data_IF_071204245668
#
_entry.id   IF_071204245668
#
_cell.length_a   1.000
_cell.length_b   1.000
_cell.length_c   1.000
_cell.angle_alpha   90.00
_cell.angle_beta   90.00
_cell.angle_gamma   90.00
#
_symmetry.space_group_name_H-M   'P 1'
#
loop_
_entity.id
_entity.type
_entity.pdbx_description
1 polymer ?
#
# COMPACT_ATOMS: atom_id res chain seq x y z
N UNK A 1 -17.26 9.54 -23.87
CA UNK A 1 -15.95 8.26 -24.19
C UNK A 1 -15.33 7.68 -23.15
N UNK A 2 -15.38 6.53 -23.56
CA UNK A 2 -15.00 5.11 -22.46
C UNK A 2 -13.54 5.17 -21.99
N UNK A 3 -13.35 5.27 -21.00
CA UNK A 3 -11.84 4.89 -20.00
C UNK A 3 -11.18 4.15 -21.56
N UNK A 4 -11.72 3.05 -21.86
CA UNK A 4 -11.75 1.71 -22.60
C UNK A 4 -10.97 2.00 -23.81
N UNK A 5 -11.28 3.05 -24.54
CA UNK A 5 -10.69 3.44 -25.88
C UNK A 5 -9.31 4.30 -25.68
N UNK A 6 -9.04 4.67 -24.48
CA UNK A 6 -7.64 5.25 -24.58
C UNK A 6 -6.22 4.40 -24.31
N UNK A 7 -5.40 4.40 -25.11
CA UNK A 7 -4.46 3.60 -24.66
C UNK A 7 -3.98 3.72 -23.05
N UNK A 8 -3.39 2.54 -22.53
CA UNK A 8 -2.78 2.62 -21.32
C UNK A 8 -1.95 3.83 -20.59
N UNK A 9 -0.83 4.21 -21.77
CA UNK A 9 0.20 4.95 -21.26
C UNK A 9 -0.23 6.51 -21.57
N UNK A 10 -1.16 6.32 -22.25
CA UNK A 10 -2.09 7.85 -22.35
C UNK A 10 -3.07 8.10 -20.99
N UNK A 11 -3.65 6.95 -20.41
CA UNK A 11 -4.16 6.97 -19.27
C UNK A 11 -3.70 7.34 -17.89
N UNK A 12 -2.10 6.49 -17.99
CA UNK A 12 -1.25 7.01 -17.01
C UNK A 12 -0.77 8.58 -17.17
N UNK A 13 -0.81 8.96 -17.99
CA UNK A 13 -0.81 10.83 -18.18
C UNK A 13 -1.59 11.51 -17.70
N UNK A 14 -2.68 11.19 -18.28
CA UNK A 14 -3.71 11.62 -17.61
C UNK A 14 -3.67 12.20 -16.52
N UNK A 15 -3.85 10.70 -15.57
CA UNK A 15 -3.93 10.42 -14.46
C UNK A 15 -2.38 11.55 -13.63
N UNK A 16 -1.25 11.43 -14.26
CA UNK A 16 -0.40 12.37 -13.95
C UNK A 16 -0.84 13.74 -14.02
N UNK A 17 -1.66 14.06 -14.90
CA UNK A 17 -2.30 15.62 -15.12
C UNK A 17 -3.14 16.02 -13.98
N UNK A 18 -3.40 15.22 -13.57
CA UNK A 18 -5.41 15.39 -12.60
C UNK A 18 -4.88 15.44 -11.53
N UNK A 19 -3.37 14.42 -10.33
CA UNK A 19 -2.60 14.66 -9.30
C UNK A 19 -1.81 15.98 -9.80
N UNK A 20 -0.75 16.06 -10.09
CA UNK A 20 -0.33 17.34 -10.16
C UNK A 20 -1.12 18.47 -9.73
N UNK A 21 -2.27 18.61 -10.84
CA UNK A 21 -3.14 19.97 -10.89
C UNK A 21 -3.98 20.11 -9.90
N UNK A 22 -4.46 18.93 -9.17
CA UNK A 22 -5.17 19.13 -7.96
C UNK A 22 -4.40 19.31 -6.46
N UNK A 23 -2.82 18.55 -6.49
CA UNK A 23 -2.31 18.71 -5.34
C UNK A 23 -1.30 20.15 -5.44
N UNK A 24 -0.76 19.99 -6.49
CA UNK A 24 0.41 21.22 -6.89
C UNK A 24 -0.04 22.80 -7.34
N UNK A 25 -1.55 22.62 -7.79
CA UNK A 25 -2.14 23.97 -8.45
C UNK A 25 -2.27 23.84 -9.63
N UNK A 26 -0.93 23.94 -10.06
CA UNK A 26 0.12 24.13 -11.72
C UNK A 26 0.38 23.09 -12.32
N UNK A 27 -0.29 22.36 -13.29
CA UNK A 27 0.19 22.00 -14.39
C UNK A 27 1.32 22.68 -15.71
N UNK A 28 2.57 22.08 -15.94
CA UNK A 28 2.92 22.39 -17.16
C UNK A 28 3.05 21.45 -18.16
N UNK A 29 3.72 21.72 -19.34
CA UNK A 29 4.36 20.72 -19.84
C UNK A 29 5.94 20.05 -19.14
N UNK A 30 6.38 20.92 -18.17
CA UNK A 30 7.69 20.43 -18.04
C UNK A 30 7.62 19.18 -16.45
N UNK A 31 6.03 18.95 -16.36
CA UNK A 31 6.10 17.62 -15.38
C UNK A 31 5.96 16.87 -15.98
N UNK A 32 4.86 16.37 -17.21
CA UNK A 32 5.07 15.69 -18.17
C UNK A 32 6.19 14.82 -18.85
N UNK A 33 7.01 16.30 -19.42
CA UNK A 33 7.94 15.83 -19.68
C UNK A 33 9.25 14.64 -19.21
N UNK A 34 9.77 15.31 -17.70
CA UNK A 34 10.20 14.72 -16.86
C UNK A 34 9.77 13.32 -16.54
N UNK A 35 8.51 13.70 -15.84
CA UNK A 35 7.68 12.04 -15.54
C UNK A 35 7.85 10.71 -16.40
N UNK A 36 7.72 11.53 -17.65
CA UNK A 36 7.67 10.04 -18.56
C UNK A 36 8.87 9.88 -20.03
N UNK A 37 9.63 11.04 -19.73
CA UNK A 37 10.95 11.21 -20.46
C UNK A 37 10.43 11.57 -21.90
N UNK A 38 9.47 12.49 -22.17
CA UNK A 38 9.04 13.12 -23.20
C UNK A 38 9.28 14.16 -24.05
N UNK A 39 9.19 14.55 -25.55
CA UNK A 39 9.44 15.98 -25.60
C UNK A 39 8.27 16.31 -25.42
N UNK A 40 8.41 17.83 -25.14
CA UNK A 40 7.78 19.24 -25.16
C UNK A 40 6.31 19.11 -25.65
N UNK A 41 6.70 18.93 -27.17
CA UNK A 41 5.32 18.79 -28.27
C UNK A 41 4.12 17.46 -27.76
N UNK A 42 4.85 16.63 -27.11
CA UNK A 42 4.13 15.64 -27.02
C UNK A 42 3.23 15.75 -25.99
N UNK A 43 3.73 16.51 -24.82
CA UNK A 43 3.45 16.83 -23.34
C UNK A 43 2.25 17.28 -23.71
N UNK A 44 2.44 18.53 -24.57
CA UNK A 44 1.43 19.53 -24.99
C UNK A 44 -0.15 18.96 -25.84
N UNK A 45 0.29 17.99 -26.26
CA UNK A 45 -0.64 17.19 -27.44
C UNK A 45 -1.57 15.97 -26.30
N UNK A 46 -0.94 15.84 -25.44
CA UNK A 46 -1.48 15.18 -24.07
C UNK A 46 -2.39 16.05 -23.42
N UNK A 47 -2.18 17.09 -23.12
CA UNK A 47 -2.71 17.90 -21.75
C UNK A 47 -4.22 18.38 -22.89
N UNK A 48 -3.93 18.70 -24.05
CA UNK A 48 -4.66 19.55 -24.85
C UNK A 48 -5.85 18.15 -25.48
N UNK A 49 -4.98 17.03 -25.42
CA UNK A 49 -6.07 15.38 -25.48
C UNK A 49 -7.25 15.45 -24.20
N UNK A 50 -6.08 15.44 -23.16
CA UNK A 50 -7.08 15.99 -21.94
C UNK A 50 -8.14 16.41 -21.57
N UNK A 51 -7.91 17.80 -22.21
CA UNK A 51 -8.37 19.28 -21.99
C UNK A 51 -9.76 18.56 -22.93
N UNK A 52 -9.82 18.49 -23.83
CA UNK A 52 -10.55 17.84 -24.94
C UNK A 52 -11.67 16.37 -24.30
N UNK A 53 -11.44 15.86 -23.50
CA UNK A 53 -12.14 15.06 -22.59
C UNK A 53 -12.83 15.61 -21.65
N UNK A 54 -12.09 16.47 -20.70
CA UNK A 54 -12.53 17.13 -19.58
C UNK A 54 -12.06 18.86 -19.94
N UNK A 55 -13.31 19.40 -20.68
CA UNK A 55 -12.83 20.96 -21.22
C UNK A 55 -13.21 21.98 -19.77
N UNK A 56 -13.60 21.32 -18.58
CA UNK A 56 -13.70 22.48 -17.48
C UNK A 56 -13.43 22.05 -16.84
N UNK A 57 -12.05 20.93 -16.48
CA UNK A 57 -11.12 20.63 -15.54
C UNK A 57 -10.23 21.52 -15.33
N UNK A 58 -9.62 22.16 -16.38
CA UNK A 58 -8.13 22.90 -16.38
C UNK A 58 -8.80 24.50 -17.03
N UNK A 59 -7.81 25.61 -16.26
CA UNK A 59 -7.65 26.99 -17.36
C UNK A 59 -6.58 27.23 -17.30
N UNK A 60 -5.74 27.57 -18.44
CA UNK A 60 -4.13 28.21 -18.63
C UNK A 60 -4.76 29.28 -18.12
N UNK A 61 -3.40 29.83 -16.93
CA UNK A 61 -3.22 30.67 -16.24
C UNK A 61 -1.73 31.65 -17.28
N UNK A 62 -1.93 32.67 -17.24
CA UNK A 62 -1.10 33.38 -18.21
C UNK A 62 -0.23 34.07 -17.10
N UNK A 63 -0.25 34.35 -16.14
CA UNK A 63 0.92 34.89 -14.80
C UNK A 63 1.30 34.02 -14.08
N UNK A 64 0.51 32.58 -13.98
CA UNK A 64 1.42 31.13 -13.76
C UNK A 64 1.91 30.67 -14.66
N UNK A 65 1.56 31.49 -15.87
CA UNK A 65 2.45 30.18 -16.80
C UNK A 65 1.99 28.75 -16.50
N UNK A 66 1.10 28.43 -16.63
CA UNK A 66 0.57 27.13 -16.60
C UNK A 66 -0.62 27.08 -16.54
N UNK A 67 -1.48 25.70 -16.33
CA UNK A 67 -2.66 24.91 -15.90
C UNK A 67 -3.09 25.07 -14.72
N UNK A 68 -4.07 25.48 -14.52
CA UNK A 68 -4.52 25.15 -12.60
C UNK A 68 -5.70 24.73 -12.86
N UNK A 69 -6.23 24.11 -11.55
CA UNK A 69 -7.59 23.74 -11.69
C UNK A 69 -8.49 24.40 -11.42
N UNK A 70 -9.51 24.15 -11.74
CA UNK A 70 -11.43 25.12 -12.16
C UNK A 70 -11.65 24.59 -11.19
N UNK A 71 -12.89 25.44 -10.59
CA UNK A 71 -13.52 25.06 -9.81
C UNK A 71 -14.44 24.31 -10.15
N UNK A 72 -14.83 23.41 -11.35
CA UNK A 72 -15.36 22.43 -11.35
C UNK A 72 -14.70 21.07 -11.62
N UNK A 73 -13.29 21.37 -11.31
CA UNK A 73 -12.62 20.32 -11.55
C UNK A 73 -12.93 18.97 -10.85
N UNK A 74 -13.12 17.57 -12.10
CA UNK A 74 -13.38 16.50 -11.58
C UNK A 74 -12.17 15.14 -11.51
N UNK A 75 -11.72 14.65 -11.03
CA UNK A 75 -10.91 13.44 -11.25
C UNK A 75 -11.61 12.56 -12.25
N UNK A 76 -10.86 11.75 -13.35
CA UNK A 76 -11.59 11.21 -14.36
C UNK A 76 -10.66 10.04 -14.60
N UNK A 77 -9.34 10.25 -14.45
CA UNK A 77 -8.41 9.48 -14.52
C UNK A 77 -7.56 8.78 -13.47
N UNK A 78 -7.50 9.64 -12.36
CA UNK A 78 -6.98 9.45 -10.77
C UNK A 78 -8.21 9.18 -10.15
N UNK A 79 -7.99 8.88 -8.78
CA UNK A 79 -9.54 8.63 -7.54
C UNK A 79 -9.34 10.35 -6.79
N UNK A 80 -8.35 10.34 -7.23
CA UNK A 80 -8.70 12.20 -6.43
C UNK A 80 -8.15 12.43 -4.91
N UNK A 81 -7.44 10.83 -4.14
CA UNK A 81 -6.95 10.66 -3.22
C UNK A 81 -5.47 11.35 -3.00
N UNK A 82 -5.46 11.94 -1.87
CA UNK A 82 -3.43 12.42 -1.02
C UNK A 82 -3.25 11.03 -1.19
N UNK A 83 -3.60 10.21 -1.24
CA UNK A 83 -2.48 8.71 -1.44
C UNK A 83 -1.70 8.68 -2.46
N UNK A 84 -2.29 8.79 -4.07
CA UNK A 84 -1.98 8.98 -5.05
C UNK A 84 -0.78 9.82 -5.09
N UNK A 85 -0.82 11.27 -4.71
CA UNK A 85 0.10 12.31 -4.70
C UNK A 85 1.28 11.85 -3.99
N UNK A 86 1.10 11.49 -2.65
CA UNK A 86 2.10 10.73 -1.88
C UNK A 86 3.09 9.51 -2.80
N UNK A 87 2.21 8.96 -3.29
CA UNK A 87 2.87 7.60 -4.56
C UNK A 87 3.74 8.05 -5.71
N UNK A 88 3.17 9.56 -6.03
CA UNK A 88 4.02 10.09 -7.13
C UNK A 88 5.24 10.78 -6.63
N UNK A 89 5.11 11.91 -5.54
CA UNK A 89 6.46 11.81 -4.55
C UNK A 89 7.21 10.85 -4.28
N UNK A 90 7.09 8.90 -3.83
CA UNK A 90 7.99 8.39 -3.33
C UNK A 90 8.33 7.97 -4.55
N UNK A 91 8.00 7.81 -6.03
CA UNK A 91 8.47 7.45 -6.94
C UNK A 91 9.68 7.96 -7.41
N UNK A 92 9.38 9.17 -7.09
CA UNK A 92 10.23 10.27 -7.49
C UNK A 92 11.37 10.15 -6.71
N UNK A 93 11.65 10.67 -5.37
CA UNK A 93 12.66 10.19 -4.42
C UNK A 93 13.61 8.62 -5.04
N UNK A 94 12.71 7.47 -5.47
CA UNK A 94 13.21 6.67 -6.13
C UNK A 94 14.29 6.67 -7.16
N UNK A 95 13.41 7.00 -8.54
CA UNK A 95 13.94 7.67 -9.31
C UNK A 95 15.41 8.42 -9.18
N UNK A 96 15.70 9.30 -8.31
CA UNK A 96 16.72 10.03 -7.95
C UNK A 96 17.98 9.48 -7.28
N UNK A 97 17.21 8.61 -6.34
CA UNK A 97 17.91 7.94 -5.83
C UNK A 97 18.97 6.90 -7.15
N UNK A 98 18.08 6.27 -7.54
CA UNK A 98 18.71 5.44 -8.87
C UNK A 98 19.64 6.16 -9.60
N UNK A 99 19.91 7.75 -9.77
CA UNK A 99 20.82 8.54 -10.54
C UNK A 99 19.75 9.43 -11.78
N UNK A 100 18.28 9.41 -11.72
CA UNK A 100 17.64 10.02 -12.86
C UNK A 100 17.75 11.66 -12.23
N UNK A 101 17.35 12.29 -13.32
CA UNK A 101 17.84 13.84 -12.83
C UNK A 101 15.75 14.32 -13.53
N UNK A 102 15.40 14.17 -12.13
CA UNK A 102 13.67 15.14 -11.93
C UNK A 102 13.80 16.33 -11.49
N UNK A 103 12.62 16.75 -12.10
CA UNK A 103 12.19 18.17 -11.30
C UNK A 103 12.57 18.42 -9.98
N UNK A 104 12.81 19.45 -9.43
CA UNK A 104 12.29 20.25 -7.98
C UNK A 104 11.36 20.27 -7.95
N UNK A 105 9.96 19.27 -8.01
CA UNK A 105 8.74 19.89 -7.84
C UNK A 105 8.65 19.48 -6.28
N UNK A 106 8.42 21.14 -6.09
CA UNK A 106 8.35 21.68 -4.14
C UNK A 106 8.80 21.02 -3.37
N UNK A 107 10.39 20.32 -3.49
CA UNK A 107 11.01 19.88 -1.98
C UNK A 107 10.65 20.91 -0.67
N UNK A 108 10.76 22.26 -1.34
CA UNK A 108 10.90 23.04 -0.30
C UNK A 108 9.78 22.88 0.46
N UNK A 109 8.47 22.35 0.64
CA UNK A 109 7.49 22.06 1.36
C UNK A 109 7.06 20.42 1.78
N UNK A 110 7.52 19.55 1.30
CA UNK A 110 7.07 18.36 1.45
C UNK A 110 8.48 17.30 1.66
N UNK A 111 8.61 16.77 3.27
CA UNK A 111 9.26 15.64 3.63
C UNK A 111 8.87 14.78 3.44
N UNK A 112 9.40 13.08 3.55
CA UNK A 112 8.59 12.39 3.17
C UNK A 112 9.91 10.98 4.80
N UNK A 113 8.65 10.78 5.58
CA UNK A 113 9.31 9.85 6.97
C UNK A 113 9.80 8.93 6.14
N UNK A 114 11.38 8.50 6.04
CA UNK A 114 11.73 7.06 5.62
C UNK A 114 11.56 6.01 6.40
N UNK A 115 10.49 5.43 5.29
CA UNK A 115 10.64 3.57 6.65
C UNK A 115 11.81 2.94 6.18
N UNK A 116 12.78 2.65 7.55
CA UNK A 116 13.84 1.82 7.33
C UNK A 116 13.52 0.67 6.42
N UNK A 117 14.55 0.52 5.36
CA UNK A 117 14.49 -0.79 4.52
C UNK A 117 14.64 -1.81 5.19
N UNK A 118 14.65 -2.82 5.64
CA UNK A 118 15.41 -4.17 5.97
C UNK A 118 15.46 -4.93 4.77
N UNK A 119 16.66 -5.44 4.55
CA UNK A 119 17.36 -6.44 3.23
C UNK A 119 17.29 -7.51 3.44
N UNK A 120 16.81 -7.77 2.13
CA UNK A 120 16.18 -9.21 1.88
C UNK A 120 16.97 -9.57 0.50
N UNK A 121 18.21 -10.96 0.63
CA UNK A 121 18.99 -10.96 -0.22
C UNK A 121 17.53 -11.47 -1.72
N UNK A 122 18.12 -10.71 -2.71
CA UNK A 122 17.22 -11.56 -4.15
C UNK A 122 17.10 -12.64 -4.53
N UNK A 123 18.15 -13.32 -4.34
CA UNK A 123 18.36 -15.11 -4.70
C UNK A 123 17.07 -15.81 -3.78
N UNK A 124 16.96 -15.24 -2.21
CA UNK A 124 16.29 -15.88 -1.36
C UNK A 124 14.51 -15.62 -2.06
N UNK A 125 14.09 -14.00 -1.91
CA UNK A 125 13.13 -13.76 -2.48
C UNK A 125 12.55 -14.51 -3.82
N UNK A 126 13.46 -14.99 -4.62
CA UNK A 126 13.27 -15.62 -6.28
C UNK A 126 12.70 -16.83 -5.94
N UNK A 127 13.76 -17.65 -4.74
CA UNK A 127 13.39 -18.77 -4.36
C UNK A 127 11.83 -19.22 -3.93
N UNK A 128 11.78 -17.89 -2.83
CA UNK A 128 10.68 -18.46 -2.34
C UNK A 128 9.33 -18.09 -2.94
N UNK A 129 9.43 -17.31 -3.55
CA UNK A 129 8.14 -16.58 -4.79
C UNK A 129 8.05 -17.83 -5.71
N UNK A 130 9.29 -19.03 -5.96
CA UNK A 130 8.87 -19.97 -7.00
C UNK A 130 8.54 -21.03 -5.98
N UNK A 131 9.04 -21.22 -4.93
CA UNK A 131 8.12 -22.19 -4.14
C UNK A 131 6.34 -21.92 -3.74
N UNK A 132 6.27 -20.55 -3.57
CA UNK A 132 4.83 -20.41 -3.20
C UNK A 132 4.00 -20.67 -4.80
N UNK A 133 4.64 -20.31 -5.79
CA UNK A 133 3.82 -20.33 -7.31
C UNK A 133 3.40 -21.84 -7.05
N UNK A 134 4.29 -22.63 -6.66
CA UNK A 134 4.12 -24.69 -7.11
C UNK A 134 3.94 -25.06 -5.99
N UNK A 135 3.25 -24.42 -4.50
CA UNK A 135 3.14 -24.93 -3.17
C UNK A 135 4.27 -26.45 -2.84
N UNK A 136 5.73 -25.70 -3.62
CA UNK A 136 6.74 -26.57 -3.47
C UNK A 136 7.43 -26.26 -1.62
N UNK A 137 7.73 -27.39 -1.12
CA UNK A 137 8.54 -27.33 0.50
C UNK A 137 9.92 -26.79 0.23
N UNK A 138 9.93 -26.00 1.25
CA UNK A 138 11.52 -25.63 1.29
C UNK A 138 12.05 -25.87 2.86
N UNK A 139 13.34 -25.97 2.93
CA UNK A 139 13.95 -26.19 3.69
C UNK A 139 14.49 -24.68 3.91
N UNK A 140 14.74 -23.84 5.09
CA UNK A 140 14.85 -22.79 5.64
C UNK A 140 15.67 -22.69 6.67
N UNK A 141 16.50 -21.84 7.11
CA UNK A 141 17.27 -21.51 8.16
C UNK A 141 16.83 -20.46 8.41
N UNK A 142 15.95 -20.28 9.72
CA UNK A 142 15.89 -19.33 10.33
C UNK A 142 16.32 -18.28 11.86
N UNK A 143 16.17 -17.10 11.81
CA UNK A 143 16.75 -17.11 13.02
C UNK A 143 15.48 -16.69 13.94
N UNK A 144 15.28 -17.47 14.90
CA UNK A 144 14.23 -16.93 16.23
C UNK A 144 14.77 -15.99 17.20
N UNK A 145 13.58 -14.71 17.53
CA UNK A 145 14.34 -13.67 17.87
C UNK A 145 14.17 -14.08 19.48
N UNK A 146 13.08 -15.17 20.13
CA UNK A 146 12.56 -15.68 21.06
C UNK A 146 13.62 -16.67 21.81
N UNK A 147 14.41 -16.85 21.01
CA UNK A 147 15.72 -18.72 21.60
C UNK A 147 16.69 -17.71 20.96
N UNK A 148 16.91 -16.92 20.35
CA UNK A 148 18.65 -16.15 19.60
C UNK A 148 19.14 -16.93 18.49
N UNK A 149 18.54 -18.50 18.38
CA UNK A 149 19.16 -19.70 17.45
C UNK A 149 18.54 -19.76 16.54
N UNK A 150 19.30 -19.88 15.38
CA UNK A 150 19.04 -20.42 13.88
C UNK A 150 19.21 -21.50 13.45
N UNK A 151 17.46 -21.84 13.13
CA UNK A 151 16.70 -23.53 13.45
C UNK A 151 16.46 -23.62 12.04
N UNK A 152 16.71 -24.72 11.55
CA UNK A 152 16.20 -25.49 10.30
C UNK A 152 14.69 -25.23 10.23
N UNK A 153 13.79 -25.04 9.02
CA UNK A 153 12.20 -25.00 9.29
C UNK A 153 12.03 -25.82 7.89
N UNK A 154 11.33 -27.20 7.85
CA UNK A 154 10.64 -27.54 6.73
C UNK A 154 8.87 -26.37 6.70
N UNK A 155 8.99 -25.73 5.93
CA UNK A 155 7.77 -24.48 5.52
C UNK A 155 7.57 -24.56 4.01
N UNK A 156 6.15 -25.02 3.57
CA UNK A 156 5.51 -24.22 2.09
C UNK A 156 4.92 -23.27 1.89
N UNK A 157 5.46 -22.28 1.63
CA UNK A 157 5.16 -20.96 1.42
C UNK A 157 3.98 -21.00 0.23
N UNK A 158 3.43 -20.44 0.26
CA UNK A 158 2.53 -19.67 -0.26
C UNK A 158 1.83 -18.37 -0.78
N UNK A 159 2.34 -17.33 0.22
CA UNK A 159 1.68 -15.67 -0.12
C UNK A 159 3.16 -14.84 0.64
N UNK A 160 3.25 -13.73 -0.05
CA UNK A 160 4.39 -13.02 0.54
C UNK A 160 3.75 -12.04 0.85
N UNK A 161 3.68 -11.40 1.90
CA UNK A 161 2.71 -10.08 2.55
C UNK A 161 3.37 -8.72 2.93
N UNK A 162 2.93 -7.55 2.99
CA UNK A 162 3.93 -6.35 3.04
C UNK A 162 2.93 -5.69 4.58
N UNK A 163 3.41 -5.49 5.63
CA UNK A 163 2.48 -5.41 6.96
C UNK A 163 2.81 -3.67 6.59
N UNK A 164 3.53 -3.00 5.81
CA UNK A 164 3.64 -1.70 5.81
C UNK A 164 5.42 -1.53 6.48
N UNK A 165 5.90 -1.95 6.97
CA UNK A 165 7.07 -1.98 7.59
C UNK A 165 8.02 -3.30 6.93
N UNK A 166 7.39 -4.32 6.89
CA UNK A 166 8.58 -5.39 6.77
C UNK A 166 7.97 -6.67 5.93
N UNK A 167 8.22 -7.53 4.95
CA UNK A 167 8.43 -8.61 4.26
C UNK A 167 7.81 -9.77 5.70
N UNK A 168 6.64 -10.49 5.43
CA UNK A 168 6.38 -11.83 5.72
C UNK A 168 6.13 -12.76 4.55
N UNK A 169 6.34 -13.94 4.81
CA UNK A 169 6.06 -14.77 3.86
C UNK A 169 5.16 -16.02 4.52
N UNK A 170 3.52 -16.11 4.25
CA UNK A 170 2.86 -17.00 4.93
C UNK A 170 2.78 -18.44 4.41
N UNK A 171 2.73 -19.42 4.95
CA UNK A 171 2.56 -20.96 4.76
C UNK A 171 2.47 -21.58 5.58
N UNK A 172 2.75 -22.85 5.19
CA UNK A 172 2.17 -24.37 6.33
C UNK A 172 3.73 -24.07 6.46
N UNK A 173 4.07 -24.11 8.31
CA UNK A 173 5.12 -24.65 8.91
C UNK A 173 4.87 -26.26 9.75
N UNK A 174 5.52 -27.28 9.04
CA UNK A 174 5.52 -28.40 9.25
C UNK A 174 5.57 -28.51 11.10
N UNK A 175 6.84 -27.80 11.37
CA UNK A 175 7.30 -28.48 12.77
C UNK A 175 6.08 -27.71 14.06
N UNK A 176 5.12 -26.93 13.12
CA UNK A 176 4.19 -26.08 14.54
C UNK A 176 2.30 -26.92 13.59
N UNK A 177 2.76 -27.74 12.84
CA UNK A 177 2.03 -28.33 11.81
C UNK A 177 0.27 -27.18 11.90
N UNK A 178 0.94 -25.76 11.79
CA UNK A 178 -0.33 -24.78 11.05
C UNK A 178 0.46 -23.54 10.37
N UNK A 179 -0.40 -22.87 9.35
CA UNK A 179 -0.44 -21.63 9.00
C UNK A 179 0.33 -20.59 9.74
N UNK A 180 1.49 -19.84 9.39
CA UNK A 180 2.06 -18.70 10.20
C UNK A 180 2.87 -18.19 9.03
N UNK A 181 3.26 -17.01 9.86
CA UNK A 181 4.01 -15.38 9.17
C UNK A 181 5.52 -15.82 9.33
N UNK A 182 6.20 -16.27 8.21
CA UNK A 182 7.98 -15.94 8.75
C UNK A 182 8.53 -14.55 7.80
N UNK A 183 9.32 -14.00 9.20
CA UNK A 183 9.66 -12.49 8.68
C UNK A 183 11.06 -12.51 7.26
N UNK A 184 10.71 -12.26 6.51
CA UNK A 184 11.85 -12.58 5.32
C UNK A 184 13.38 -12.00 6.09
N UNK A 185 13.52 -11.15 6.73
CA UNK A 185 14.60 -10.50 7.20
C UNK A 185 15.24 -11.17 7.87
N UNK A 186 14.59 -12.32 8.70
CA UNK A 186 15.40 -13.73 9.31
C UNK A 186 15.47 -14.59 8.85
N UNK A 187 15.62 -14.97 7.42
CA UNK A 187 15.83 -16.16 6.66
C UNK A 187 17.27 -15.82 6.61
N UNK A 188 17.82 -17.21 6.88
CA UNK A 188 19.81 -17.16 6.24
C UNK A 188 19.77 -18.20 5.78
N UNK A 189 21.07 -17.87 4.77
CA UNK A 189 21.31 -18.77 3.76
C UNK A 189 20.40 -18.85 2.72
N UNK A 190 20.38 -19.60 1.75
CA UNK A 190 19.69 -20.02 0.68
C UNK A 190 18.91 -21.24 1.21
N UNK A 191 17.80 -20.82 0.43
CA UNK A 191 16.36 -21.93 0.93
C UNK A 191 16.54 -22.55 -0.13
N UNK A 192 16.76 -24.05 0.01
CA UNK A 192 16.44 -25.36 -0.38
C UNK A 192 15.24 -25.75 -0.65
N UNK A 193 14.57 -25.97 -2.20
CA UNK A 193 13.77 -26.48 -2.70
C UNK A 193 13.75 -28.21 -2.83
N UNK A 194 12.11 -28.60 -1.93
CA UNK A 194 12.33 -29.66 -1.99
C UNK A 194 11.11 -30.21 -3.12
N UNK A 195 9.97 -30.96 -2.76
CA UNK A 195 8.82 -31.72 -3.12
C UNK A 195 7.45 -30.95 -2.85
N UNK A 196 6.37 -30.93 -3.71
CA UNK A 196 5.56 -30.38 -3.82
C UNK A 196 4.58 -30.80 -2.74
N UNK A 197 4.07 -30.13 -2.36
CA UNK A 197 2.71 -30.48 -0.74
C UNK A 197 1.84 -30.16 -1.25
N UNK A 198 0.63 -30.76 -0.85
CA UNK A 198 -0.64 -31.03 -0.37
C UNK A 198 -1.27 -29.45 0.55
N UNK A 199 -0.32 -28.89 0.83
CA UNK A 199 -0.83 -27.64 2.06
C UNK A 199 -0.55 -26.30 1.55
N UNK A 200 -1.23 -26.09 0.44
CA UNK A 200 -1.49 -25.06 -0.43
C UNK A 200 -2.13 -23.30 0.32
N UNK A 201 -2.64 -22.65 -0.49
CA UNK A 201 -3.12 -21.60 -0.06
C UNK A 201 -4.50 -21.61 0.13
N UNK A 202 -5.19 -23.02 -0.49
CA UNK A 202 -6.48 -23.10 -0.48
C UNK A 202 -7.06 -23.86 0.63
N UNK A 203 -5.95 -24.37 1.58
CA UNK A 203 -6.07 -25.41 2.71
C UNK A 203 -6.14 -24.39 4.07
N UNK A 204 -5.56 -23.40 4.19
CA UNK A 204 -5.32 -22.00 4.76
C UNK A 204 -6.66 -21.16 5.26
N UNK A 205 -7.44 -21.76 6.10
CA UNK A 205 -8.60 -21.58 7.29
C UNK A 205 -8.49 -20.20 7.09
N UNK A 206 -7.58 -19.39 7.93
CA UNK A 206 -7.19 -17.99 8.11
C UNK A 206 -7.48 -17.17 6.97
N UNK A 207 -6.50 -17.20 6.36
CA UNK A 207 -6.21 -16.67 4.48
C UNK A 207 -7.84 -16.62 4.02
N UNK A 208 -8.22 -17.64 4.07
CA UNK A 208 -9.63 -17.94 2.97
C UNK A 208 -10.56 -17.44 3.68
N UNK A 209 -10.74 -17.00 4.94
CA UNK A 209 -11.88 -16.67 5.64
C UNK A 209 -11.81 -14.90 5.85
N UNK A 210 -12.55 -14.17 5.54
CA UNK A 210 -12.53 -12.72 5.49
C UNK A 210 -13.10 -12.29 6.69
N UNK A 211 -12.69 -11.27 7.52
CA UNK A 211 -13.43 -10.29 8.64
C UNK A 211 -13.34 -9.06 8.15
N UNK A 212 -14.92 -8.45 8.66
CA UNK A 212 -15.02 -7.07 8.55
C UNK A 212 -14.62 -6.74 10.51
N UNK A 213 -14.30 -6.23 10.42
CA UNK A 213 -13.43 -5.24 11.59
C UNK A 213 -13.90 -3.82 11.78
N UNK A 214 -14.98 -3.80 12.74
CA UNK A 214 -15.61 -2.56 13.30
C UNK A 214 -14.82 -1.72 13.99
N UNK A 215 -14.38 -0.40 14.17
CA UNK A 215 -12.95 0.38 14.71
C UNK A 215 -13.96 1.57 15.07
N UNK A 216 -14.17 1.93 16.65
CA UNK A 216 -14.95 3.11 16.95
C UNK A 216 -13.79 3.96 17.89
N UNK A 217 -13.93 5.08 18.36
CA UNK A 217 -13.11 5.74 19.54
C UNK A 217 -13.14 4.86 20.39
N UNK A 218 -11.85 4.99 21.31
CA UNK A 218 -11.45 4.26 22.76
C UNK A 218 -12.78 4.73 23.58
N UNK A 219 -13.67 3.93 24.33
CA UNK A 219 -14.36 4.70 24.92
C UNK A 219 -14.43 4.95 25.94
N UNK A 220 -12.93 5.45 26.94
CA UNK A 220 -12.06 5.77 27.71
C UNK A 220 -12.36 7.41 27.57
N UNK A 221 -12.29 7.61 26.46
CA UNK A 221 -12.47 9.76 25.86
C UNK A 221 -13.84 9.97 26.17
N UNK A 222 -14.06 11.72 26.41
CA UNK A 222 -14.72 12.04 26.42
C UNK A 222 -15.46 12.18 25.33
N UNK A 223 -17.10 12.55 24.95
CA UNK A 223 -17.74 12.28 23.48
C UNK A 223 -17.11 13.28 22.49
N UNK A 224 -16.25 14.78 23.37
CA UNK A 224 -15.69 15.78 22.45
C UNK A 224 -14.26 15.31 21.60
N UNK A 225 -13.45 14.27 22.67
CA UNK A 225 -12.36 13.65 22.07
C UNK A 225 -12.49 12.84 21.17
N UNK A 226 -14.03 12.13 21.15
CA UNK A 226 -14.63 10.66 20.26
C UNK A 226 -14.60 11.31 19.26
N UNK A 227 -15.33 12.38 18.94
CA UNK A 227 -15.29 13.65 17.84
C UNK A 227 -14.46 13.92 16.91
N UNK A 228 -13.41 14.66 17.91
CA UNK A 228 -12.24 14.55 16.93
C UNK A 228 -11.44 13.21 16.32
N UNK A 229 -11.12 12.26 17.23
CA UNK A 229 -10.53 11.31 16.51
C UNK A 229 -11.62 10.72 15.63
N UNK A 230 -12.77 10.35 15.57
CA UNK A 230 -13.74 9.92 14.61
C UNK A 230 -13.70 10.87 13.19
N UNK A 231 -13.57 11.81 13.24
CA UNK A 231 -12.87 12.94 11.99
C UNK A 231 -11.77 12.22 11.29
N UNK A 232 -10.30 12.49 12.62
CA UNK A 232 -8.95 12.42 12.37
C UNK A 232 -9.10 10.79 11.43
N UNK A 233 -9.78 9.99 11.55
CA UNK A 233 -10.24 8.87 11.11
C UNK A 233 -10.78 8.48 10.07
N UNK A 234 -11.79 9.45 9.60
CA UNK A 234 -12.65 9.59 8.43
C UNK A 234 -13.99 8.22 8.91
N UNK A 235 -14.28 8.67 10.09
CA UNK A 235 -15.11 7.16 10.09
C UNK A 235 -16.52 8.45 10.06
N UNK A 236 -17.55 7.14 9.57
CA UNK A 236 -18.62 7.37 8.88
C UNK A 236 -19.46 7.18 10.45
N UNK A 237 -20.57 7.73 10.88
CA UNK A 237 -21.29 7.41 11.87
C UNK A 237 -20.75 7.11 13.09
N UNK A 238 -19.44 7.43 13.47
CA UNK A 238 -18.75 7.31 14.57
C UNK A 238 -18.12 6.01 14.01
N UNK A 239 -18.06 4.92 13.13
CA UNK A 239 -16.82 3.75 13.11
C UNK A 239 -16.24 3.97 11.27
N UNK A 240 -15.24 3.17 11.63
CA UNK A 240 -14.19 2.37 10.27
C UNK A 240 -14.53 1.15 10.40
N UNK A 241 -14.73 0.68 9.24
CA UNK A 241 -15.42 -0.70 9.08
C UNK A 241 -14.10 -1.32 8.24
N UNK A 242 -12.76 -2.01 8.02
CA UNK A 242 -11.86 -2.85 7.57
C UNK A 242 -12.39 -4.24 7.02
N UNK A 243 -12.63 -4.57 5.97
CA UNK A 243 -12.73 -5.93 5.60
C UNK A 243 -10.95 -6.18 5.01
N UNK A 244 -10.79 -7.65 5.98
CA UNK A 244 -9.78 -8.19 5.69
C UNK A 244 -10.00 -9.37 5.49
N UNK A 245 -8.58 -10.25 5.32
CA UNK A 245 -8.40 -11.58 5.27
C UNK A 245 -8.07 -12.08 6.86
N UNK A 246 -8.54 -12.96 7.09
CA UNK A 246 -8.75 -13.66 9.14
C UNK A 246 -7.26 -13.22 9.18
N UNK A 247 -6.36 -13.85 8.54
CA UNK A 247 -4.77 -13.82 8.82
C UNK A 247 -3.95 -12.80 8.89
N UNK A 248 -4.86 -11.88 8.42
CA UNK A 248 -4.01 -9.89 8.15
C UNK A 248 -4.62 -9.20 8.99
N UNK A 249 -5.81 -9.91 9.94
CA UNK A 249 -6.76 -8.59 10.87
C UNK A 249 -5.35 -8.00 11.86
N UNK A 250 -4.77 -8.86 12.22
CA UNK A 250 -3.36 -8.02 13.19
C UNK A 250 -2.54 -7.40 13.00
N UNK A 251 -2.32 -7.48 11.57
CA UNK A 251 -1.20 -6.63 10.82
C UNK A 251 -2.06 -5.24 10.63
N UNK A 252 -3.50 -5.28 10.20
CA UNK A 252 -4.46 -3.68 10.08
C UNK A 252 -4.54 -3.47 11.49
N UNK A 253 -4.77 -3.97 12.74
CA UNK A 253 -4.76 -3.32 13.85
C UNK A 253 -3.26 -2.65 14.11
N UNK A 254 -2.18 -3.40 14.14
CA UNK A 254 -0.87 -3.08 14.80
C UNK A 254 -0.93 -1.64 13.81
N UNK A 255 -1.49 -1.24 13.09
CA UNK A 255 -1.13 -0.38 11.83
C UNK A 255 -2.09 0.99 12.19
N UNK A 256 -3.20 0.88 12.81
CA UNK A 256 -4.00 1.78 13.47
C UNK A 256 -3.69 1.67 15.44
N UNK A 257 -2.15 1.02 15.40
CA UNK A 257 -1.48 1.25 16.77
C UNK A 257 -2.90 0.45 17.91
N UNK A 258 -3.77 -0.54 17.53
CA UNK A 258 -4.77 -1.10 18.27
C UNK A 258 -3.45 -2.66 18.79
N UNK A 259 -3.49 -2.37 20.10
CA UNK A 259 -2.81 -3.74 20.84
C UNK A 259 -3.85 -4.81 21.36
N UNK A 260 -3.81 -5.97 21.07
CA UNK A 260 -4.44 -7.19 21.55
C UNK A 260 -3.83 -7.90 22.58
N UNK A 261 -3.96 -8.41 23.66
CA UNK A 261 -4.97 -7.66 24.46
C UNK A 261 -4.80 -6.70 24.83
N UNK A 262 -5.57 -5.98 24.88
CA UNK A 262 -5.22 -4.54 25.49
C UNK A 262 -4.47 -4.45 26.42
N UNK A 263 -3.11 -3.90 26.00
CA UNK A 263 -2.04 -4.15 26.82
C UNK A 263 -2.08 -2.96 27.72
N UNK A 264 -2.04 -2.70 28.76
CA UNK A 264 -2.07 -1.57 29.87
C UNK A 264 -0.87 -0.74 29.29
N UNK A 265 -1.07 -0.13 28.44
CA UNK A 265 -0.26 1.25 28.38
C UNK A 265 -1.55 2.06 28.42
N UNK A 266 -0.91 3.58 29.19
CA UNK A 266 -1.54 4.84 29.47
C UNK A 266 -2.95 4.62 28.81
N UNK A 267 -3.92 4.54 29.36
CA UNK A 267 -5.05 4.29 28.74
C UNK A 267 -5.06 5.79 27.68
N UNK A 268 -4.62 6.58 27.72
CA UNK A 268 -5.19 7.58 26.96
C UNK A 268 -3.88 7.39 25.27
N UNK A 269 -3.16 6.11 25.43
CA UNK A 269 -2.22 5.77 24.07
C UNK A 269 -2.96 5.35 23.10
N UNK A 270 -3.98 4.57 23.18
CA UNK A 270 -4.71 4.06 22.25
C UNK A 270 -5.99 4.55 21.58
N UNK A 271 -5.89 5.31 20.75
CA UNK A 271 -7.82 6.27 20.30
C UNK A 271 -8.38 5.58 19.61
N UNK A 272 -8.16 4.54 19.34
CA UNK A 272 -9.10 3.02 18.59
C UNK A 272 -8.95 1.74 19.27
N UNK A 273 -10.16 1.13 19.25
CA UNK A 273 -10.96 -0.43 19.52
C UNK A 273 -11.25 -0.95 19.10
N UNK A 274 -11.62 -2.21 18.43
CA UNK A 274 -12.04 -3.16 17.89
C UNK A 274 -13.28 -3.33 18.86
N UNK A 275 -14.53 -2.85 18.31
CA UNK A 275 -15.96 -3.33 18.69
C UNK A 275 -16.30 -4.40 18.48
N UNK A 276 -16.25 -4.81 17.10
CA UNK A 276 -16.72 -5.72 16.46
C UNK A 276 -15.84 -6.29 15.78
N UNK A 277 -15.84 -7.98 15.71
CA UNK A 277 -15.38 -8.67 14.71
C UNK A 277 -16.07 -9.64 14.19
N UNK A 278 -16.36 -9.51 12.44
CA UNK A 278 -17.55 -9.94 11.87
C UNK A 278 -17.00 -10.74 10.69
N UNK A 279 -17.40 -12.38 10.81
CA UNK A 279 -16.86 -13.23 9.45
C UNK A 279 -18.30 -12.83 8.29
N UNK A 280 -17.64 -12.55 7.43
CA UNK A 280 -18.12 -11.70 5.66
C UNK A 280 -17.80 -12.89 4.67
N UNK A 281 -18.68 -12.62 4.02
CA UNK A 281 -17.79 -13.51 2.55
C UNK A 281 -17.13 -12.17 1.84
N UNK A 282 -16.31 -13.13 0.87
CA UNK A 282 -15.17 -12.32 0.17
C UNK A 282 -15.61 -11.06 -0.66
N UNK A 283 -14.99 -9.92 0.04
CA UNK A 283 -15.47 -8.85 -1.31
C UNK A 283 -15.61 -9.21 -2.79
N UNK A 284 -16.63 -8.54 -3.44
CA UNK A 284 -16.60 -8.93 -4.72
C UNK A 284 -15.24 -7.97 -5.40
N UNK A 285 -14.29 -8.53 -6.35
CA UNK A 285 -13.63 -7.80 -6.98
C UNK A 285 -14.12 -6.60 -7.20
N UNK A 286 -13.96 -5.44 -7.45
CA UNK A 286 -13.84 -3.63 -7.95
C UNK A 286 -12.99 -3.90 -9.26
#
# INVERSE_FOLDING_TARGET
>A
MDRQQIKWDQQLRFRHIEIIALWEGRLTTKHLCQSFGMGRQQASRDINRYLSLAPTALKYDTRLKGYKPSAYFKPRFSQGEFSEYLQLLAEQQQLQRSGFELLELNRAATELVAIPERYVDPAVVRLLLTAAKGATRVKVQYASIATGQINERLFVPHTLVHDGFRWHLRGYCEHHKRYLDLVLSRIRGLPKLLYRSDHSQGCDLDWNQWLELTIVPNPIFSAAQQEVIAIDYGMEAGSLSITCRKALADYHLRRLQISTPIQAFEPNSQLLVVSERRSVMAPASR
#
